data_IF_494593421928
#
_entry.id   IF_494593421928
#
_cell.length_a   1.000
_cell.length_b   1.000
_cell.length_c   1.000
_cell.angle_alpha   90.00
_cell.angle_beta   90.00
_cell.angle_gamma   90.00
#
_symmetry.space_group_name_H-M   'P 1'
#
loop_
_entity.id
_entity.type
_entity.pdbx_description
1 polymer ?
#
# COMPACT_ATOMS: atom_id res chain seq x y z
N UNK A 1 5.10 -49.94 -10.01
CA UNK A 1 5.24 -48.56 -9.04
C UNK A 1 5.46 -47.30 -9.61
N UNK A 2 4.29 -46.55 -9.90
CA UNK A 2 4.14 -45.44 -10.71
C UNK A 2 4.45 -44.89 -9.60
N UNK A 3 5.51 -43.68 -10.20
CA UNK A 3 6.14 -42.13 -9.14
C UNK A 3 5.53 -41.33 -9.05
N UNK A 4 4.48 -41.15 -7.98
CA UNK A 4 3.93 -39.72 -8.22
C UNK A 4 4.41 -38.34 -8.60
N UNK A 5 4.25 -37.80 -9.53
CA UNK A 5 4.76 -36.93 -10.11
C UNK A 5 4.37 -35.87 -8.90
N UNK A 6 4.83 -35.66 -7.85
CA UNK A 6 4.94 -34.41 -6.93
C UNK A 6 5.28 -33.16 -7.84
N UNK A 7 3.71 -32.44 -8.31
CA UNK A 7 3.64 -31.01 -8.90
C UNK A 7 4.80 -30.29 -8.72
N UNK A 8 5.89 -30.39 -9.50
CA UNK A 8 7.04 -29.56 -9.03
C UNK A 8 6.81 -28.19 -9.38
N UNK A 9 5.58 -28.02 -10.18
CA UNK A 9 5.61 -26.67 -10.29
C UNK A 9 4.52 -25.98 -9.72
N UNK A 10 3.84 -26.66 -7.93
CA UNK A 10 3.18 -26.06 -7.56
C UNK A 10 4.47 -25.73 -6.40
N UNK A 11 5.42 -26.62 -6.33
CA UNK A 11 6.86 -26.02 -5.32
C UNK A 11 7.31 -25.34 -5.70
N UNK A 12 7.69 -25.00 -6.99
CA UNK A 12 8.26 -23.89 -7.38
C UNK A 12 7.16 -22.75 -7.13
N UNK A 13 5.90 -22.50 -7.69
CA UNK A 13 4.98 -21.35 -7.20
C UNK A 13 4.91 -21.05 -5.46
N UNK A 14 5.43 -22.47 -5.28
CA UNK A 14 5.10 -22.07 -3.31
C UNK A 14 6.40 -21.24 -3.08
N UNK A 15 7.92 -21.90 -3.62
CA UNK A 15 8.91 -20.89 -3.28
C UNK A 15 9.31 -19.35 -3.47
N UNK A 16 8.48 -19.10 -4.74
CA UNK A 16 7.93 -18.00 -5.78
C UNK A 16 7.74 -16.87 -4.61
N UNK A 17 5.86 -17.31 -4.31
CA UNK A 17 5.29 -16.88 -2.91
C UNK A 17 6.37 -16.36 -2.08
N UNK A 18 6.58 -17.39 -1.49
CA UNK A 18 7.55 -17.18 -0.31
C UNK A 18 8.58 -15.70 -0.26
N UNK A 19 9.23 -15.97 -1.44
CA UNK A 19 10.64 -14.90 -1.87
C UNK A 19 9.60 -13.89 -2.08
N UNK A 20 8.98 -13.48 -2.73
CA UNK A 20 8.07 -12.36 -2.62
C UNK A 20 7.10 -11.66 -1.43
N UNK A 21 6.60 -12.89 -0.36
CA UNK A 21 6.43 -11.92 0.86
C UNK A 21 7.68 -11.67 1.39
N UNK A 22 8.83 -12.29 1.24
CA UNK A 22 9.85 -11.83 2.43
C UNK A 22 10.47 -10.07 1.96
N UNK A 23 10.48 -10.09 0.71
CA UNK A 23 10.85 -9.18 -0.07
C UNK A 23 10.07 -8.19 0.46
N UNK A 24 8.55 -7.74 0.50
CA UNK A 24 7.60 -7.29 0.98
C UNK A 24 7.33 -6.74 2.10
N UNK A 25 8.24 -7.89 3.06
CA UNK A 25 7.82 -7.77 4.36
C UNK A 25 9.22 -6.61 4.65
N UNK A 26 10.29 -6.85 3.61
CA UNK A 26 11.65 -6.36 3.63
C UNK A 26 11.42 -4.46 3.33
N UNK A 27 10.48 -4.62 2.07
CA UNK A 27 10.02 -3.33 1.70
C UNK A 27 9.46 -2.79 2.85
N UNK A 28 9.03 -3.14 3.55
CA UNK A 28 7.40 -2.35 4.81
C UNK A 28 8.21 -1.70 5.51
N UNK A 29 9.44 -2.96 5.89
CA UNK A 29 10.28 -2.52 7.27
C UNK A 29 11.61 -1.33 6.54
N UNK A 30 11.80 -1.39 5.54
CA UNK A 30 12.57 -0.48 5.02
C UNK A 30 11.65 1.33 4.54
N UNK A 31 10.17 0.72 3.27
CA UNK A 31 9.77 2.05 3.36
C UNK A 31 8.71 2.31 3.94
N UNK A 32 8.29 1.43 5.32
CA UNK A 32 7.63 2.07 6.01
C UNK A 32 5.87 2.44 6.34
N UNK A 33 5.58 2.52 4.92
CA UNK A 33 4.14 3.15 4.91
C UNK A 33 4.03 2.40 3.19
N UNK A 34 3.13 1.66 2.89
CA UNK A 34 2.78 0.47 2.04
C UNK A 34 1.86 1.24 1.09
N UNK A 35 1.78 0.98 -0.30
CA UNK A 35 0.83 1.92 -1.38
C UNK A 35 -0.30 2.26 -0.63
N UNK A 36 -1.16 1.38 0.23
CA UNK A 36 -2.33 1.29 0.77
C UNK A 36 -2.63 2.48 2.12
N UNK A 37 -1.49 2.61 3.02
CA UNK A 37 -1.17 3.67 3.90
C UNK A 37 -1.05 4.98 3.11
N UNK A 38 -0.48 4.97 2.54
CA UNK A 38 -0.04 6.10 1.63
C UNK A 38 -1.28 6.81 0.93
N UNK A 39 -2.14 6.23 0.49
CA UNK A 39 -3.82 6.52 -0.24
C UNK A 39 -4.68 6.87 0.80
N UNK A 40 -4.28 6.25 2.04
CA UNK A 40 -5.42 6.56 2.97
C UNK A 40 -5.13 7.76 4.21
N UNK A 41 -3.65 8.03 3.44
CA UNK A 41 -2.80 9.53 4.30
C UNK A 41 -3.34 10.68 3.66
N UNK A 42 -3.25 10.34 2.31
CA UNK A 42 -3.55 11.28 0.86
C UNK A 42 -4.86 11.60 1.31
N UNK A 43 -5.74 10.36 1.43
CA UNK A 43 -7.44 10.81 1.48
C UNK A 43 -7.65 11.87 2.72
N UNK A 44 -6.81 11.41 3.90
CA UNK A 44 -7.07 12.25 4.86
C UNK A 44 -7.03 12.99 4.67
N UNK A 45 -5.37 13.72 4.42
CA UNK A 45 -4.86 14.94 3.97
C UNK A 45 -5.70 16.38 2.78
N UNK A 46 -6.45 15.15 1.95
CA UNK A 46 -7.29 16.13 0.80
C UNK A 46 -8.53 16.54 2.07
N UNK A 47 -9.22 15.57 2.62
CA UNK A 47 -10.24 15.53 3.79
C UNK A 47 -9.96 16.94 4.17
N UNK A 48 -9.07 17.20 5.47
CA UNK A 48 -8.14 17.91 6.09
C UNK A 48 -8.15 19.26 5.17
N UNK A 49 -7.48 19.19 4.04
CA UNK A 49 -7.70 20.21 2.95
C UNK A 49 -8.91 21.04 2.90
N UNK A 50 -10.20 20.19 2.69
CA UNK A 50 -10.98 20.53 1.71
C UNK A 50 -12.14 20.73 2.95
N UNK A 51 -11.95 20.62 4.06
CA UNK A 51 -12.27 21.35 5.70
C UNK A 51 -11.86 22.85 5.83
N UNK A 52 -10.23 22.70 5.80
CA UNK A 52 -9.90 23.93 6.13
C UNK A 52 -10.35 25.18 5.17
N UNK A 53 -10.53 24.98 3.75
CA UNK A 53 -10.55 25.57 2.34
C UNK A 53 -12.24 26.21 2.76
N UNK A 54 -12.93 25.03 3.16
CA UNK A 54 -14.52 24.96 3.22
C UNK A 54 -14.96 26.14 5.01
N UNK A 55 -13.72 25.89 5.40
CA UNK A 55 -13.71 27.19 6.91
C UNK A 55 -12.57 28.36 6.90
N UNK A 56 -12.50 28.69 5.25
CA UNK A 56 -11.78 29.68 4.71
C UNK A 56 -12.90 31.04 4.41
N UNK A 57 -13.06 31.89 5.48
CA UNK A 57 -13.58 32.96 4.97
C UNK A 57 -12.67 33.89 4.09
N UNK A 58 -13.76 33.61 2.18
CA UNK A 58 -12.99 34.35 1.67
C UNK A 58 -12.63 36.21 1.96
N UNK A 59 -11.54 36.28 2.11
CA UNK A 59 -11.00 37.69 2.12
C UNK A 59 -11.50 38.92 1.30
N UNK A 60 -12.83 38.61 1.12
CA UNK A 60 -13.67 39.52 0.70
C UNK A 60 -14.02 40.87 1.39
N UNK A 61 -13.40 41.57 1.78
CA UNK A 61 -13.45 43.01 2.75
C UNK A 61 -11.96 43.51 2.56
N UNK A 62 -11.56 44.20 2.06
CA UNK A 62 -10.40 45.29 1.73
C UNK A 62 -10.65 46.56 0.85
N UNK A 63 -11.14 47.06 0.79
CA UNK A 63 -11.47 48.01 -0.55
C UNK A 63 -10.31 48.99 0.16
#
# INVERSE_FOLDING_TARGET
>A
MTAKVLSLARARKQRDRKARAAQADANAVKFGRTKGEKQADEAAKQKSGRALDGHARDPEDGS
#
